data_IF_598101573767
#
_entry.id   IF_598101573767
#
_cell.length_a   1.000
_cell.length_b   1.000
_cell.length_c   1.000
_cell.angle_alpha   90.00
_cell.angle_beta   90.00
_cell.angle_gamma   90.00
#
_symmetry.space_group_name_H-M   'P 1'
#
loop_
_entity.id
_entity.type
_entity.pdbx_description
1 polymer ?
#
# COMPACT_ATOMS: atom_id res chain seq x y z
N UNK A 1 -3.43 7.93 -20.13
CA UNK A 1 -3.66 7.09 -18.84
C UNK A 1 -2.80 6.72 -18.30
N UNK A 2 -2.15 7.10 -17.05
CA UNK A 2 -0.98 6.21 -16.24
C UNK A 2 -0.70 5.17 -15.77
N UNK A 3 -0.02 4.09 -16.04
CA UNK A 3 -0.28 2.71 -15.87
C UNK A 3 0.02 2.42 -14.29
N UNK A 4 -0.78 2.03 -13.72
CA UNK A 4 -0.26 2.24 -12.02
C UNK A 4 -0.49 0.78 -11.53
N UNK A 5 0.07 -0.08 -10.67
CA UNK A 5 0.13 -1.35 -10.55
C UNK A 5 0.18 -1.40 -8.57
N UNK A 6 -0.44 -2.20 -8.59
CA UNK A 6 -1.22 -2.32 -6.30
C UNK A 6 -0.41 -3.52 -6.74
N UNK A 7 0.92 -3.87 -6.10
CA UNK A 7 1.41 -4.67 -5.47
C UNK A 7 1.35 -5.06 -3.82
N UNK A 8 0.43 -6.63 -3.21
CA UNK A 8 -0.04 -6.68 -2.37
C UNK A 8 0.55 -8.17 -1.65
N UNK A 9 1.09 -8.27 -0.48
CA UNK A 9 0.17 -9.74 0.39
C UNK A 9 -0.73 -9.53 1.72
N UNK A 10 -1.38 -10.40 1.73
CA UNK A 10 -2.52 -10.45 2.26
C UNK A 10 -3.16 -11.72 3.24
N UNK A 11 -2.95 -11.75 4.09
CA UNK A 11 -2.79 -13.11 5.04
C UNK A 11 -4.34 -13.61 5.40
N UNK A 12 -4.83 -12.73 5.98
CA UNK A 12 -6.72 -12.69 6.35
C UNK A 12 -7.21 -12.04 5.38
N UNK A 13 -6.97 -11.08 4.40
CA UNK A 13 -7.93 -10.63 3.52
C UNK A 13 -8.03 -9.46 3.64
N UNK A 14 -7.76 -8.79 5.08
CA UNK A 14 -7.70 -7.19 5.17
C UNK A 14 -7.12 -6.30 4.53
N UNK A 15 -5.90 -6.49 3.95
CA UNK A 15 -4.67 -5.89 3.57
C UNK A 15 -5.47 -5.61 1.71
N UNK A 16 -6.12 -6.91 1.16
CA UNK A 16 -6.43 -7.31 0.04
C UNK A 16 -7.82 -6.20 -0.06
N UNK A 17 -8.41 -6.39 0.76
CA UNK A 17 -9.37 -5.19 0.85
C UNK A 17 -9.34 -3.91 0.71
N UNK A 18 -8.31 -3.26 1.36
CA UNK A 18 -7.96 -2.08 1.29
C UNK A 18 -6.75 -1.59 -0.25
N UNK A 19 -6.19 -2.83 -0.74
CA UNK A 19 -5.91 -2.76 -1.92
C UNK A 19 -6.55 -2.87 -3.02
N UNK A 20 -7.95 -3.21 -3.25
CA UNK A 20 -9.09 -3.25 -3.94
C UNK A 20 -9.19 -1.78 -4.17
N UNK A 21 -9.64 -0.67 -2.55
CA UNK A 21 -10.31 0.52 -2.15
C UNK A 21 -9.10 1.38 -3.21
N UNK A 22 -8.19 0.71 -2.99
CA UNK A 22 -6.48 2.26 -3.63
C UNK A 22 -6.94 2.04 -4.75
N UNK A 23 -6.91 0.59 -5.53
CA UNK A 23 -7.15 0.26 -7.18
C UNK A 23 -8.15 0.80 -7.30
N UNK A 24 -9.19 0.82 -6.66
CA UNK A 24 -10.68 1.23 -7.56
C UNK A 24 -10.32 3.00 -7.67
N UNK A 25 -9.70 3.48 -6.37
CA UNK A 25 -9.86 4.48 -6.57
C UNK A 25 -8.68 5.10 -7.76
N UNK A 26 -7.64 4.56 -7.92
CA UNK A 26 -6.33 4.84 -8.62
C UNK A 26 -6.67 4.55 -10.18
N UNK A 27 -7.76 3.37 -10.51
CA UNK A 27 -7.95 2.81 -12.10
C UNK A 27 -7.22 2.11 -12.03
N UNK A 28 -6.66 1.49 -11.03
CA UNK A 28 -4.77 0.35 -11.24
C UNK A 28 -5.04 -1.01 -11.09
N UNK A 29 -4.41 -1.61 -11.82
CA UNK A 29 -4.34 -2.99 -11.52
C UNK A 29 -3.48 -3.50 -10.36
N UNK A 30 -4.65 -4.86 -9.91
CA UNK A 30 -3.89 -5.47 -8.31
C UNK A 30 -3.26 -6.64 -8.82
N UNK A 31 -2.37 -6.90 -7.79
CA UNK A 31 -0.87 -7.70 -8.29
C UNK A 31 -1.11 -8.44 -7.00
N UNK A 32 -1.41 -9.61 -6.57
CA UNK A 32 -1.18 -10.32 -5.22
C UNK A 32 -0.15 -10.91 -4.92
N UNK A 33 0.91 -10.80 -4.43
CA UNK A 33 1.67 -11.68 -3.44
C UNK A 33 0.83 -13.19 -3.13
N UNK A 34 1.49 -14.34 -3.25
CA UNK A 34 0.73 -15.74 -3.08
C UNK A 34 1.55 -16.09 -1.59
N UNK A 35 0.47 -16.90 -1.08
CA UNK A 35 1.10 -17.36 -0.41
C UNK A 35 2.74 -18.12 0.28
N UNK A 36 3.41 -18.08 -0.83
CA UNK A 36 4.86 -18.41 -0.72
C UNK A 36 5.69 -17.43 -1.05
N UNK A 37 5.33 -16.28 -1.25
CA UNK A 37 5.66 -14.93 -1.21
C UNK A 37 6.57 -14.63 -2.95
N UNK A 38 5.48 -15.53 -3.91
CA UNK A 38 5.66 -15.16 -5.40
C UNK A 38 4.49 -14.57 -6.30
N UNK A 39 5.13 -13.71 -6.89
CA UNK A 39 4.44 -13.09 -8.16
C UNK A 39 3.78 -14.32 -8.98
N UNK A 40 2.41 -13.81 -9.48
CA UNK A 40 2.20 -14.52 -10.56
C UNK A 40 2.94 -14.40 -12.09
N UNK A 41 2.76 -15.47 -12.89
CA UNK A 41 3.28 -15.32 -14.51
C UNK A 41 2.77 -13.83 -15.07
N UNK A 42 3.92 -13.19 -15.39
CA UNK A 42 3.97 -11.71 -15.85
C UNK A 42 3.91 -10.71 -15.06
N UNK A 43 4.15 -11.14 -13.61
CA UNK A 43 3.68 -9.82 -12.33
C UNK A 43 5.14 -8.95 -12.12
N UNK A 44 6.38 -9.34 -13.32
CA UNK A 44 7.75 -8.46 -12.78
C UNK A 44 7.96 -7.82 -14.22
N UNK A 45 7.09 -7.88 -15.44
CA UNK A 45 6.76 -7.57 -16.59
C UNK A 45 5.74 -6.11 -15.97
N UNK A 46 4.62 -6.60 -15.66
CA UNK A 46 3.66 -5.62 -15.23
C UNK A 46 4.33 -4.58 -14.04
N UNK A 47 4.86 -4.91 -13.14
CA UNK A 47 5.34 -3.92 -12.70
C UNK A 47 6.79 -3.03 -13.55
N UNK A 48 7.19 -3.48 -14.37
CA UNK A 48 7.92 -2.65 -15.16
C UNK A 48 7.74 -1.84 -15.86
N UNK A 49 6.47 -2.05 -16.37
CA UNK A 49 5.50 -1.32 -17.28
C UNK A 49 5.17 -0.41 -16.87
N UNK A 50 4.84 -0.25 -15.09
CA UNK A 50 4.01 0.73 -14.48
C UNK A 50 4.57 1.88 -14.25
N UNK A 51 3.58 3.36 -14.50
CA UNK A 51 4.45 4.63 -14.31
C UNK A 51 4.25 4.91 -12.61
N UNK A 52 3.72 4.35 -11.73
CA UNK A 52 3.23 3.57 -10.51
C UNK A 52 3.23 2.52 -10.09
N UNK A 53 4.15 2.12 -8.53
CA UNK A 53 4.09 1.37 -7.86
C UNK A 53 3.42 1.37 -6.42
N UNK A 54 2.47 1.09 -6.25
CA UNK A 54 1.37 0.99 -4.73
C UNK A 54 2.09 -0.39 -4.24
N UNK A 55 2.91 -0.14 -2.78
CA UNK A 55 3.17 -1.28 -2.28
C UNK A 55 2.21 -1.64 -1.17
N UNK A 56 1.75 -2.59 -0.91
CA UNK A 56 0.65 -3.14 0.08
C UNK A 56 1.14 -4.06 0.87
N UNK A 57 1.15 -4.20 2.38
CA UNK A 57 1.74 -5.36 3.18
C UNK A 57 0.69 -5.40 4.58
N UNK A 58 0.65 -6.14 5.14
CA UNK A 58 0.45 -6.30 6.46
C UNK A 58 1.06 -5.68 7.39
N UNK A 59 1.09 -5.29 8.75
CA UNK A 59 2.09 -5.16 9.88
C UNK A 59 2.25 -6.88 10.83
N UNK A 60 3.16 -6.96 10.45
CA UNK A 60 3.32 -8.75 11.33
C UNK A 60 4.42 -8.62 12.29
N UNK A 61 4.39 -8.91 13.39
CA UNK A 61 5.76 -8.83 14.60
C UNK A 61 6.42 -7.70 14.44
N UNK A 62 5.36 -6.22 14.00
CA UNK A 62 6.49 -4.93 13.78
C UNK A 62 7.23 -4.78 12.37
N UNK A 63 6.16 -5.50 11.33
CA UNK A 63 7.00 -5.21 10.00
C UNK A 63 6.21 -5.76 9.10
N UNK A 64 6.82 -5.95 7.95
CA UNK A 64 6.35 -6.22 6.76
C UNK A 64 5.83 -7.93 6.75
N UNK A 65 4.99 -8.62 6.32
CA UNK A 65 5.17 -10.33 5.71
C UNK A 65 5.98 -10.31 5.32
N UNK A 66 6.45 -11.76 5.88
CA UNK A 66 7.85 -12.50 5.14
C UNK A 66 7.36 -12.75 3.31
N UNK A 67 6.29 -12.76 2.75
CA UNK A 67 6.06 -13.28 1.55
C UNK A 67 6.12 -11.83 1.09
N UNK A 68 5.78 -10.32 1.71
CA UNK A 68 6.49 -9.59 0.75
C UNK A 68 7.39 -9.18 1.17
N UNK A 69 8.36 -9.41 2.16
CA UNK A 69 9.91 -9.56 2.04
C UNK A 69 10.65 -10.33 0.87
N UNK A 70 9.95 -11.26 1.11
CA UNK A 70 10.53 -12.02 -0.11
C UNK A 70 10.90 -11.56 -1.51
N UNK A 71 9.13 -11.13 -2.14
CA UNK A 71 9.22 -9.96 -2.75
C UNK A 71 10.31 -8.83 -3.04
N UNK A 72 10.01 -8.15 -2.40
CA UNK A 72 11.11 -7.14 -1.62
C UNK A 72 12.86 -7.77 -2.29
N UNK A 73 12.82 -9.16 -2.03
CA UNK A 73 14.25 -9.18 -1.67
C UNK A 73 14.53 -9.69 -3.43
N UNK A 74 13.76 -10.51 -3.78
CA UNK A 74 13.52 -10.81 -5.67
C UNK A 74 13.62 -9.70 -6.26
N UNK A 75 13.11 -8.45 -6.13
CA UNK A 75 12.92 -7.02 -6.70
C UNK A 75 14.77 -6.87 -6.69
N UNK A 76 15.86 -7.41 -6.03
CA UNK A 76 17.06 -6.95 -6.02
C UNK A 76 17.61 -7.30 -7.44
N UNK A 77 17.46 -7.85 -8.67
CA UNK A 77 17.32 -7.78 -10.00
C UNK A 77 16.80 -6.81 -10.61
N UNK A 78 15.81 -6.35 -10.68
CA UNK A 78 15.33 -5.14 -10.92
C UNK A 78 15.98 -3.82 -10.48
N UNK A 79 16.52 -3.68 -9.42
CA UNK A 79 17.40 -2.76 -8.71
C UNK A 79 19.16 -2.71 -9.00
N UNK A 80 19.32 -3.64 -9.58
CA UNK A 80 20.45 -3.56 -9.78
C UNK A 80 20.92 -3.29 -11.71
N UNK A 81 19.40 -3.26 -12.16
CA UNK A 81 19.56 -2.66 -13.59
C UNK A 81 18.83 -1.46 -13.70
N UNK A 82 18.83 -0.56 -12.19
CA UNK A 82 18.04 0.53 -12.58
C UNK A 82 16.61 0.70 -12.86
N UNK A 83 15.87 -0.89 -12.78
CA UNK A 83 14.38 -0.71 -13.80
C UNK A 83 13.37 -0.13 -13.23
N UNK A 84 13.52 0.48 -11.68
CA UNK A 84 12.31 1.03 -11.59
C UNK A 84 13.03 2.53 -10.58
N UNK A 85 14.30 3.11 -11.23
CA UNK A 85 14.56 4.03 -11.19
C UNK A 85 13.28 5.38 -11.80
N UNK A 86 13.62 6.20 -11.02
CA UNK A 86 12.11 7.78 -10.98
C UNK A 86 10.60 6.89 -10.93
N UNK A 87 10.14 6.13 -10.93
CA UNK A 87 9.35 5.76 -10.99
C UNK A 87 8.60 6.19 -9.70
N UNK A 88 7.14 6.27 -9.47
CA UNK A 88 6.17 6.78 -8.69
C UNK A 88 6.08 5.88 -7.73
N UNK A 89 6.16 6.03 -6.26
CA UNK A 89 5.58 4.73 -5.45
C UNK A 89 4.80 5.34 -4.10
N UNK A 90 3.66 4.45 -3.78
CA UNK A 90 2.86 4.72 -2.78
C UNK A 90 3.08 3.92 -2.04
N UNK A 91 2.35 3.76 -0.80
CA UNK A 91 2.35 2.05 0.30
C UNK A 91 1.49 2.66 1.59
N UNK A 92 0.71 1.73 1.47
CA UNK A 92 -0.37 1.06 2.62
C UNK A 92 -0.27 0.14 3.51
N UNK A 93 -0.59 0.03 4.55
CA UNK A 93 -0.54 -1.18 5.99
C UNK A 93 -1.59 -1.37 6.81
N UNK A 94 -1.99 -2.43 6.79
CA UNK A 94 -3.11 -2.60 8.29
C UNK A 94 -2.09 -3.31 9.28
N UNK A 95 -3.11 -2.99 10.44
CA UNK A 95 -2.78 -4.06 12.14
C UNK A 95 -4.15 -4.06 12.63
N UNK A 96 -4.15 -4.95 13.85
CA UNK A 96 -5.23 -5.15 14.42
C UNK A 96 -5.41 -4.15 15.02
N UNK A 97 -4.07 -4.03 15.96
CA UNK A 97 -3.75 -2.28 17.10
C UNK A 97 -4.18 -1.32 16.25
N UNK A 98 -4.87 0.03 16.64
CA UNK A 98 -4.39 1.17 16.51
C UNK A 98 -3.62 1.63 15.90
N UNK A 99 -2.52 1.64 16.73
CA UNK A 99 -1.35 2.15 16.83
C UNK A 99 -0.05 0.69 15.98
N UNK A 100 0.05 -0.31 16.53
CA UNK A 100 0.35 -1.63 16.22
C UNK A 100 1.65 -1.47 15.06
N UNK A 101 2.69 -0.66 15.28
CA UNK A 101 3.85 -0.03 14.89
C UNK A 101 3.84 -0.36 13.35
N UNK A 102 2.50 0.25 12.85
CA UNK A 102 2.27 0.54 11.22
C UNK A 102 3.41 1.22 10.88
N UNK A 103 4.09 2.31 11.48
CA UNK A 103 4.93 3.48 11.05
C UNK A 103 6.19 2.24 10.64
N UNK A 104 6.51 1.17 11.20
CA UNK A 104 7.67 0.25 10.75
C UNK A 104 7.63 -0.04 9.39
N UNK A 105 6.58 -0.53 9.60
CA UNK A 105 5.99 -1.26 7.76
C UNK A 105 5.84 -0.42 6.61
N UNK A 106 5.45 1.16 7.32
CA UNK A 106 5.73 2.38 6.09
C UNK A 106 6.79 2.41 6.16
N UNK A 107 7.60 2.81 6.87
CA UNK A 107 8.63 3.29 6.71
C UNK A 107 9.76 2.01 6.24
N UNK A 108 9.72 0.77 5.98
CA UNK A 108 9.56 -0.13 5.04
C UNK A 108 9.82 -0.12 3.49
N UNK A 109 8.37 0.20 3.66
CA UNK A 109 7.84 0.26 2.35
C UNK A 109 8.56 1.25 1.44
N UNK A 110 8.64 2.79 2.34
CA UNK A 110 9.53 4.19 1.74
C UNK A 110 10.72 3.54 1.44
N UNK A 111 11.96 3.33 2.71
CA UNK A 111 12.86 2.84 2.22
C UNK A 111 13.03 1.80 0.99
N UNK A 112 12.20 0.53 1.01
CA UNK A 112 12.04 0.06 -0.14
C UNK A 112 12.12 0.72 -1.48
N UNK A 113 11.07 2.09 -2.08
CA UNK A 113 11.48 2.68 -2.85
C UNK A 113 12.42 3.65 -3.19
N UNK A 114 12.85 4.09 -2.27
CA UNK A 114 14.57 5.13 -1.95
C UNK A 114 15.14 3.72 -2.74
N UNK A 115 15.76 2.51 -2.41
CA UNK A 115 16.42 2.24 -2.51
C UNK A 115 16.22 1.33 -4.38
N UNK A 116 15.21 1.95 -4.80
CA UNK A 116 15.19 1.63 -6.05
C UNK A 116 15.16 2.95 -6.83
N UNK A 117 15.44 4.06 -5.86
CA UNK A 117 15.82 5.22 -6.76
C UNK A 117 14.36 6.35 -7.37
N UNK A 118 13.04 5.72 -6.35
CA UNK A 118 12.11 6.08 -6.60
C UNK A 118 11.50 7.17 -5.97
N UNK A 119 10.68 7.92 -6.64
CA UNK A 119 9.60 9.25 -6.17
C UNK A 119 8.55 8.57 -5.58
N UNK A 120 8.51 9.15 -3.96
CA UNK A 120 7.53 8.88 -2.74
C UNK A 120 6.02 9.66 -2.68
N UNK A 121 4.79 9.21 -2.78
CA UNK A 121 3.94 9.75 -2.97
C UNK A 121 3.27 9.68 -1.25
N UNK A 122 3.25 10.22 -0.54
CA UNK A 122 2.37 10.32 0.85
C UNK A 122 0.89 10.31 0.63
N UNK A 123 0.11 10.01 1.66
CA UNK A 123 -1.01 10.43 1.69
C UNK A 123 -2.15 11.33 1.25
N UNK A 124 -1.41 12.32 1.74
CA UNK A 124 -1.91 13.77 1.56
C UNK A 124 -3.34 14.70 1.61
N UNK A 125 -3.86 13.51 3.01
CA UNK A 125 -5.27 13.71 3.58
C UNK A 125 -4.64 14.39 5.01
N UNK A 126 -5.57 14.97 5.60
CA UNK A 126 -5.91 15.53 6.82
C UNK A 126 -6.40 14.59 8.14
N UNK A 127 -5.70 14.21 9.12
CA UNK A 127 -6.20 13.45 10.20
C UNK A 127 -7.26 14.31 10.50
N UNK A 128 -8.62 13.38 10.42
CA UNK A 128 -9.86 13.59 11.39
C UNK A 128 -9.20 13.58 12.98
N UNK A 129 -8.92 14.58 13.54
CA UNK A 129 -8.73 14.72 14.85
C UNK A 129 -9.16 15.51 15.98
N UNK A 130 -10.39 16.15 15.29
CA UNK A 130 -11.19 16.83 16.06
C UNK A 130 -12.02 16.01 17.12
N UNK A 131 -12.45 16.71 17.93
CA UNK A 131 -13.71 15.64 19.11
C UNK A 131 -14.97 14.84 18.57
N UNK A 132 -15.23 15.61 17.38
CA UNK A 132 -16.25 14.98 16.76
C UNK A 132 -15.94 13.98 15.91
N UNK A 133 -14.65 13.98 15.52
CA UNK A 133 -14.23 12.81 15.06
C UNK A 133 -14.61 10.75 15.28
N UNK A 134 -15.22 10.57 14.18
CA UNK A 134 -15.44 9.02 14.64
C UNK A 134 -15.07 7.88 13.94
N UNK A 135 -14.64 6.77 14.23
CA UNK A 135 -13.88 5.95 13.78
C UNK A 135 -13.86 5.61 12.12
N UNK A 136 -15.31 6.05 11.67
CA UNK A 136 -15.37 6.46 10.05
C UNK A 136 -14.99 7.85 9.70
N UNK A 137 -14.67 8.15 9.75
CA UNK A 137 -13.88 9.57 9.62
C UNK A 137 -12.73 9.63 8.77
N UNK A 138 -12.68 9.92 7.75
CA UNK A 138 -11.49 10.20 6.90
C UNK A 138 -10.59 9.94 7.61
N UNK A 139 -9.37 9.46 7.66
CA UNK A 139 -7.65 8.97 7.70
C UNK A 139 -7.79 9.08 9.38
N UNK A 140 -8.94 8.57 9.80
CA UNK A 140 -8.73 8.61 11.37
C UNK A 140 -7.51 8.12 11.99
N UNK A 141 -7.35 7.05 11.37
CA UNK A 141 -5.68 6.50 12.11
C UNK A 141 -4.34 7.47 12.23
N UNK A 142 -4.22 8.60 11.10
CA UNK A 142 -3.84 9.44 11.45
C UNK A 142 -2.67 9.43 10.57
N UNK A 143 -2.66 8.83 9.43
CA UNK A 143 -1.35 8.10 8.25
C UNK A 143 -0.26 9.65 7.74
N UNK A 144 0.37 10.13 7.47
CA UNK A 144 0.57 11.02 6.39
C UNK A 144 1.36 10.59 5.43
N UNK A 145 2.49 9.69 5.70
CA UNK A 145 3.70 8.90 4.80
C UNK A 145 2.67 8.24 3.72
N UNK A 146 2.08 7.49 4.40
CA UNK A 146 0.92 6.69 3.48
C UNK A 146 0.09 6.34 4.05
N UNK A 147 -1.12 5.34 3.34
CA UNK A 147 -1.99 4.92 3.73
C UNK A 147 -1.92 4.16 5.06
N UNK A 148 -2.57 4.44 6.68
CA UNK A 148 -2.67 3.39 7.67
C UNK A 148 -4.38 2.62 8.06
N UNK A 149 -4.13 1.54 8.00
CA UNK A 149 -5.98 1.02 8.47
C UNK A 149 -5.44 0.01 9.69
N UNK A 150 -6.67 -0.24 10.28
CA UNK A 150 -6.94 -0.86 11.40
C UNK A 150 -8.06 -1.87 11.13
N UNK A 151 -7.69 -3.19 11.63
CA UNK A 151 -8.87 -4.02 11.83
C UNK A 151 -8.81 -5.43 12.73
N UNK A 152 -9.83 -5.09 13.83
CA UNK A 152 -9.98 -6.18 14.65
C UNK A 152 -9.78 -7.53 14.04
N UNK A 153 -8.52 -8.30 15.15
CA UNK A 153 -8.30 -9.23 14.76
C UNK A 153 -9.35 -10.59 14.56
N UNK A 154 -10.63 -10.49 14.83
CA UNK A 154 -11.59 -11.43 14.38
C UNK A 154 -12.66 -10.83 14.09
N UNK A 155 -12.38 -9.50 13.19
CA UNK A 155 -13.19 -9.05 12.30
C UNK A 155 -13.27 -9.52 11.02
N UNK A 156 -14.59 -10.03 10.29
CA UNK A 156 -13.66 -10.69 8.54
C UNK A 156 -13.49 -8.90 8.08
N UNK A 157 -13.24 -9.45 6.57
CA UNK A 157 -12.53 -8.35 5.61
C UNK A 157 -13.69 -7.32 5.33
N UNK A 158 -14.94 -7.91 5.49
CA UNK A 158 -16.06 -6.85 5.24
C UNK A 158 -16.87 -5.96 6.61
N UNK A 159 -15.99 -6.54 7.84
CA UNK A 159 -16.36 -5.74 8.65
C UNK A 159 -15.32 -4.73 8.98
N UNK A 160 -14.61 -4.19 7.79
CA UNK A 160 -13.58 -3.10 8.18
C UNK A 160 -14.55 -1.86 8.22
N UNK A 161 -13.88 -0.78 8.78
CA UNK A 161 -14.19 0.52 9.35
C UNK A 161 -14.57 1.08 7.87
N UNK A 162 -15.69 1.56 7.39
CA UNK A 162 -16.03 2.73 6.40
C UNK A 162 -14.96 3.68 5.78
N UNK A 163 -14.48 4.28 7.19
CA UNK A 163 -13.75 5.43 6.74
C UNK A 163 -12.10 4.92 6.36
N UNK A 164 -11.63 3.63 7.10
CA UNK A 164 -10.88 3.36 6.22
C UNK A 164 -10.59 3.07 4.79
N UNK A 165 -11.46 2.32 4.54
CA UNK A 165 -11.86 2.12 2.90
C UNK A 165 -12.12 3.12 2.01
N UNK A 166 -12.88 4.11 2.64
CA UNK A 166 -13.11 5.39 1.89
C UNK A 166 -11.33 6.50 1.46
N UNK A 167 -11.11 6.20 2.62
CA UNK A 167 -9.46 6.61 3.01
C UNK A 167 -8.72 6.03 2.09
N UNK A 168 -8.65 4.89 1.64
CA UNK A 168 -8.10 3.58 0.66
C UNK A 168 -8.33 4.58 -0.68
N UNK A 169 -10.00 4.42 -0.82
CA UNK A 169 -10.06 5.02 -2.35
C UNK A 169 -9.70 6.58 -2.73
N UNK A 170 -9.78 7.53 -1.76
CA UNK A 170 -8.95 8.66 -2.14
C UNK A 170 -7.36 8.92 -2.13
N UNK A 171 -7.00 7.83 -1.26
CA UNK A 171 -5.73 7.50 -1.50
C UNK A 171 -5.19 7.27 -2.83
N UNK A 172 -5.79 6.26 -3.26
CA UNK A 172 -5.72 6.04 -4.84
C UNK A 172 -6.48 6.52 -5.88
N UNK A 173 -7.39 7.38 -5.58
CA UNK A 173 -7.84 9.08 -6.56
C UNK A 173 -6.24 9.52 -6.33
N UNK A 174 -5.79 9.91 -5.27
CA UNK A 174 -4.31 11.01 -5.35
C UNK A 174 -3.43 10.77 -5.90
N UNK A 175 -2.87 9.61 -5.86
CA UNK A 175 -1.97 8.62 -6.34
C UNK A 175 -2.20 8.56 -7.75
N UNK A 176 -3.18 8.52 -8.77
CA UNK A 176 -4.03 8.74 -9.62
C UNK A 176 -3.49 10.14 -10.45
N UNK A 177 -3.72 11.15 -9.78
CA UNK A 177 -3.63 12.09 -9.96
C UNK A 177 -2.29 12.99 -10.11
N UNK A 178 -1.44 11.95 -9.17
CA UNK A 178 0.23 12.51 -9.12
C UNK A 178 0.67 11.88 -10.31
N UNK A 179 0.21 10.58 -10.55
CA UNK A 179 0.61 10.14 -11.90
C UNK A 179 0.80 11.03 -13.21
N UNK A 180 -0.91 11.06 -13.12
CA UNK A 180 -1.16 12.10 -14.51
C UNK A 180 -0.13 13.48 -14.83
N UNK A 181 0.39 13.84 -13.91
CA UNK A 181 1.16 14.95 -14.05
C UNK A 181 2.62 14.89 -14.40
N UNK A 182 3.05 13.91 -14.06
CA UNK A 182 4.54 13.29 -14.65
C UNK A 182 4.79 12.81 -16.17
#
# INVERSE_FOLDING_TARGET
MSDIVVVFHSGYGHTQRIAQAVAEGAGAQLLAIDADGNLPPGGWELLAAADAIVMGAPTYMGGASWQFKKFADASSKVWYTQGWKDKLFAGFTNSAAMNGDKLATLTYLWHLAMQHSGQWISLGLMPSNDKAAKRDSINYVGGYGGLLTTSPSDASPAEMAKGDLETAFAFGERIAQVAAKG
#
